data_IF_742259180547
#
_entry.id   IF_742259180547
#
_cell.length_a   1.000
_cell.length_b   1.000
_cell.length_c   1.000
_cell.angle_alpha   90.00
_cell.angle_beta   90.00
_cell.angle_gamma   90.00
#
_symmetry.space_group_name_H-M   'P 1'
#
loop_
_entity.id
_entity.type
_entity.pdbx_description
1 polymer ?
#
# COMPACT_ATOMS: atom_id res chain seq x y z
N UNK A 1 2.46 14.59 -20.77
CA UNK A 1 2.76 15.21 -20.03
C UNK A 1 2.25 14.61 -18.70
N UNK A 2 3.39 13.54 -17.80
CA UNK A 2 2.85 12.87 -16.69
C UNK A 2 2.46 14.01 -15.89
N UNK A 3 1.52 13.80 -14.68
CA UNK A 3 1.29 14.58 -13.82
C UNK A 3 2.40 15.08 -12.75
N UNK A 4 3.17 15.40 -12.79
CA UNK A 4 4.04 15.72 -11.46
C UNK A 4 3.37 16.43 -10.10
N UNK A 5 2.58 15.14 -9.38
CA UNK A 5 2.52 15.13 -8.29
C UNK A 5 3.87 15.58 -7.80
N UNK A 6 3.74 16.34 -5.86
CA UNK A 6 4.82 16.62 -6.18
C UNK A 6 5.88 16.33 -5.72
N UNK A 7 6.90 15.37 -5.51
CA UNK A 7 7.42 14.74 -5.05
C UNK A 7 7.96 14.93 -3.71
N UNK A 8 8.00 13.85 -3.27
CA UNK A 8 8.51 13.65 -1.70
C UNK A 8 8.96 12.61 -0.78
N UNK A 9 9.31 12.09 0.53
CA UNK A 9 9.63 11.06 1.15
C UNK A 9 8.44 10.31 1.04
N UNK A 10 8.19 8.90 1.48
CA UNK A 10 7.17 8.39 1.57
C UNK A 10 6.49 8.46 2.73
N UNK A 11 7.56 9.09 3.72
CA UNK A 11 6.72 8.85 5.03
C UNK A 11 6.18 9.92 5.64
N UNK A 12 6.71 11.10 4.90
CA UNK A 12 5.65 12.31 4.58
C UNK A 12 4.49 12.49 4.13
N UNK A 13 4.53 11.97 3.00
CA UNK A 13 3.47 12.03 1.88
C UNK A 13 2.35 10.99 2.25
N UNK A 14 2.55 9.25 3.04
CA UNK A 14 1.71 8.96 3.25
C UNK A 14 0.50 9.13 3.98
N UNK A 15 0.57 10.21 4.91
CA UNK A 15 -0.63 10.50 5.91
C UNK A 15 -1.56 11.28 5.04
N UNK A 16 -1.14 12.04 4.32
CA UNK A 16 -1.71 12.89 3.40
C UNK A 16 -2.35 12.05 2.18
N UNK A 17 -2.00 11.06 2.06
CA UNK A 17 -2.74 9.88 0.84
C UNK A 17 -3.68 9.36 2.00
N UNK A 18 -2.95 8.70 2.90
CA UNK A 18 -4.17 7.96 3.68
C UNK A 18 -5.67 9.11 3.84
N UNK A 19 -5.12 10.21 4.72
CA UNK A 19 -6.08 10.97 4.74
C UNK A 19 -7.61 11.45 3.59
N UNK A 20 -6.74 12.08 2.67
CA UNK A 20 -7.08 12.54 1.38
C UNK A 20 -7.73 11.18 0.49
N UNK A 21 -7.23 10.12 0.09
CA UNK A 21 -8.24 9.07 -0.48
C UNK A 21 -9.20 8.89 0.62
N UNK A 22 -9.07 8.57 2.31
CA UNK A 22 -10.07 8.28 3.00
C UNK A 22 -11.42 9.21 2.71
N UNK A 23 -11.30 10.72 2.72
CA UNK A 23 -12.50 11.36 2.42
C UNK A 23 -12.97 11.05 0.71
N UNK A 24 -11.79 11.59 -0.25
CA UNK A 24 -12.47 10.79 -1.49
C UNK A 24 -13.36 9.47 -2.03
N UNK A 25 -12.86 8.60 -0.96
CA UNK A 25 -13.74 7.47 -0.76
C UNK A 25 -15.16 7.58 -0.11
N UNK A 26 -14.94 8.16 0.91
CA UNK A 26 -16.92 8.36 1.88
C UNK A 26 -17.08 9.47 0.72
N UNK A 27 -16.86 10.52 0.14
CA UNK A 27 -17.52 11.46 -0.87
C UNK A 27 -18.38 10.77 -1.99
N UNK A 28 -17.64 9.82 -2.61
CA UNK A 28 -17.72 8.90 -3.91
C UNK A 28 -18.68 7.49 -3.12
N UNK A 29 -18.62 7.67 -2.16
CA UNK A 29 -19.37 6.73 -1.43
C UNK A 29 -18.97 4.86 -1.05
N UNK A 30 -17.99 4.83 -1.76
CA UNK A 30 -16.75 3.96 -1.97
C UNK A 30 -16.36 3.28 -0.86
N UNK A 31 -16.78 1.72 -0.44
CA UNK A 31 -16.03 1.07 0.58
C UNK A 31 -15.18 0.08 0.19
N UNK A 32 -14.10 0.38 1.00
CA UNK A 32 -13.00 -0.51 0.77
C UNK A 32 -12.47 -1.00 2.32
N UNK A 33 -12.05 -2.48 2.84
CA UNK A 33 -11.64 -2.62 3.75
C UNK A 33 -10.35 -2.16 4.54
N UNK A 34 -10.18 -1.71 5.58
CA UNK A 34 -9.19 -0.94 6.30
C UNK A 34 -7.67 -0.96 5.15
N UNK A 35 -7.39 -2.45 5.45
CA UNK A 35 -5.68 -2.98 5.31
C UNK A 35 -5.63 -2.63 3.84
N UNK A 36 -6.65 -2.91 3.22
CA UNK A 36 -6.28 -2.96 1.15
C UNK A 36 -6.26 -1.22 1.44
N UNK A 37 -7.05 -0.46 2.04
CA UNK A 37 -7.30 1.20 1.88
C UNK A 37 -5.22 1.38 2.29
N UNK A 38 -5.09 1.24 3.51
CA UNK A 38 -4.00 1.24 4.32
C UNK A 38 -2.49 1.26 3.07
N UNK A 39 -3.05 0.02 2.09
CA UNK A 39 -2.13 -0.20 1.83
C UNK A 39 -2.02 0.48 0.09
N UNK A 40 -3.05 0.65 -0.28
CA UNK A 40 -3.64 1.56 -1.66
C UNK A 40 -2.82 3.09 -1.45
N UNK A 41 -2.79 3.52 -0.40
CA UNK A 41 -2.11 5.23 -0.18
C UNK A 41 -0.83 4.74 0.39
N UNK A 42 -0.37 3.73 0.87
CA UNK A 42 1.10 3.47 0.97
C UNK A 42 1.76 3.38 -0.84
N UNK A 43 1.32 2.67 -1.40
CA UNK A 43 1.39 2.60 -2.73
C UNK A 43 1.47 3.65 -3.53
N UNK A 44 0.81 4.55 -3.09
CA UNK A 44 0.61 5.84 -3.75
C UNK A 44 2.05 6.61 -3.46
N UNK A 45 1.87 7.13 -2.25
CA UNK A 45 3.35 7.61 -1.55
C UNK A 45 4.73 6.97 -1.83
N UNK A 46 4.97 5.75 -2.12
CA UNK A 46 6.11 4.91 -2.61
C UNK A 46 6.03 5.44 -3.57
N UNK A 47 4.90 5.50 -4.90
CA UNK A 47 4.80 5.73 -5.96
C UNK A 47 5.53 7.25 -6.22
N UNK A 48 5.10 8.31 -5.29
CA UNK A 48 6.08 9.37 -5.03
C UNK A 48 7.21 9.78 -4.91
N UNK A 49 7.68 8.75 -4.24
CA UNK A 49 8.96 8.76 -3.65
C UNK A 49 9.95 8.38 -4.53
N UNK A 50 11.00 9.39 -5.11
CA UNK A 50 11.81 9.38 -5.77
C UNK A 50 13.38 7.89 -5.60
N UNK A 51 13.66 8.32 -3.91
CA UNK A 51 14.58 7.16 -3.54
C UNK A 51 13.87 6.07 -3.68
N UNK A 52 12.45 5.58 -3.28
CA UNK A 52 11.92 4.48 -3.28
C UNK A 52 12.18 3.89 -4.72
N UNK A 53 11.77 4.78 -5.66
CA UNK A 53 11.47 4.25 -7.11
C UNK A 53 13.65 4.26 -7.70
N UNK A 54 14.34 5.20 -7.76
CA UNK A 54 15.64 4.38 -7.34
C UNK A 54 16.46 3.31 -6.89
N UNK A 55 16.04 2.56 -5.77
CA UNK A 55 15.69 1.33 -4.90
C UNK A 55 15.62 0.53 -5.43
N UNK A 56 14.29 0.43 -6.42
CA UNK A 56 13.55 -0.53 -6.92
C UNK A 56 13.47 -0.61 -8.26
N UNK A 57 14.52 0.48 -8.77
CA UNK A 57 13.96 0.37 -10.39
C UNK A 57 14.44 -1.13 -11.27
N UNK A 58 15.82 -1.78 -10.73
CA UNK A 58 16.18 -2.81 -11.11
C UNK A 58 15.50 -3.99 -10.91
N UNK A 59 14.52 -3.60 -9.85
CA UNK A 59 13.38 -5.16 -9.79
C UNK A 59 11.79 -4.88 -10.69
N UNK A 60 11.54 -3.68 -11.81
CA UNK A 60 11.29 -3.45 -12.66
C UNK A 60 11.55 -4.23 -14.18
N UNK A 61 10.68 -5.30 -14.38
CA UNK A 61 10.49 -6.04 -15.36
C UNK A 61 10.32 -5.37 -17.00
N UNK A 62 11.36 -5.44 -17.70
CA UNK A 62 10.55 -4.96 -19.16
C UNK A 62 10.27 -6.24 -19.71
N UNK A 63 9.67 -7.36 -19.63
CA UNK A 63 9.02 -8.62 -20.17
C UNK A 63 8.80 -9.19 -19.06
N UNK A 64 7.34 -9.07 -18.93
CA UNK A 64 6.17 -10.12 -17.61
C UNK A 64 6.82 -11.48 -17.81
N UNK A 65 7.50 -12.24 -18.59
CA UNK A 65 7.60 -13.49 -18.61
C UNK A 65 9.03 -13.73 -18.07
N UNK A 66 9.66 -12.75 -17.30
CA UNK A 66 10.66 -13.16 -16.54
C UNK A 66 10.17 -13.15 -15.30
N UNK A 67 9.11 -13.06 -14.71
CA UNK A 67 8.20 -13.29 -13.60
C UNK A 67 8.50 -15.30 -13.60
N UNK A 68 8.21 -15.94 -14.84
CA UNK A 68 8.33 -17.18 -14.95
C UNK A 68 9.57 -18.18 -14.33
N UNK A 69 10.61 -17.46 -14.66
CA UNK A 69 11.93 -17.42 -15.01
C UNK A 69 12.24 -16.93 -12.91
N UNK A 70 11.96 -16.11 -12.50
CA UNK A 70 11.88 -15.76 -10.89
C UNK A 70 10.70 -16.66 -10.29
N UNK A 71 9.73 -17.41 -10.80
CA UNK A 71 9.04 -18.46 -9.89
C UNK A 71 9.91 -19.35 -9.59
N UNK A 72 10.28 -20.27 -11.06
CA UNK A 72 11.15 -21.33 -11.19
C UNK A 72 12.25 -21.44 -10.44
N UNK A 73 12.71 -20.73 -10.38
CA UNK A 73 14.12 -20.49 -9.46
C UNK A 73 14.48 -20.58 -7.91
N UNK A 74 12.84 -20.13 -7.69
CA UNK A 74 12.41 -20.02 -6.21
C UNK A 74 11.54 -21.08 -5.77
N UNK A 75 12.03 -22.28 -5.13
CA UNK A 75 10.92 -22.88 -4.83
C UNK A 75 10.25 -22.64 -3.31
N UNK A 76 8.98 -22.61 -3.37
CA UNK A 76 8.06 -22.03 -2.68
C UNK A 76 8.22 -22.55 -1.18
N UNK A 77 8.48 -23.59 -0.69
CA UNK A 77 8.73 -24.67 0.28
C UNK A 77 10.15 -24.32 1.36
N UNK A 78 11.17 -23.17 0.30
CA UNK A 78 12.56 -23.89 0.98
C UNK A 78 12.32 -22.01 1.87
N UNK A 79 11.59 -20.95 2.14
CA UNK A 79 12.23 -19.97 2.62
C UNK A 79 12.30 -18.90 2.26
N UNK A 80 12.95 -19.18 0.29
CA UNK A 80 12.71 -18.01 -0.87
C UNK A 80 11.93 -17.72 -1.23
N UNK A 81 11.09 -17.40 -0.61
CA UNK A 81 9.86 -16.47 -1.39
C UNK A 81 9.59 -15.06 -1.01
N UNK A 82 10.74 -14.88 -0.42
CA UNK A 82 10.92 -12.72 0.14
C UNK A 82 11.10 -12.52 -1.44
N UNK A 83 12.11 -12.92 -2.23
CA UNK A 83 12.75 -12.19 -4.21
C UNK A 83 11.28 -12.19 -4.41
N UNK A 84 10.43 -13.70 -4.83
CA UNK A 84 9.33 -13.48 -5.42
C UNK A 84 8.26 -13.13 -5.25
N UNK A 85 7.73 -12.68 -3.66
CA UNK A 85 6.80 -11.73 -3.29
C UNK A 85 7.36 -10.28 -3.42
N UNK A 86 8.40 -10.00 -3.10
CA UNK A 86 9.03 -8.41 -3.43
C UNK A 86 8.76 -8.02 -4.89
N UNK A 87 9.69 -9.04 -5.72
CA UNK A 87 9.76 -8.49 -7.44
C UNK A 87 8.25 -8.54 -7.84
N UNK A 88 7.38 -9.61 -7.49
CA UNK A 88 5.58 -9.26 -8.19
C UNK A 88 5.24 -8.33 -7.47
N UNK A 89 5.58 -7.99 -6.81
CA UNK A 89 4.66 -7.07 -5.77
C UNK A 89 4.87 -5.39 -6.41
N UNK A 90 6.46 -5.23 -6.57
CA UNK A 90 6.78 -4.09 -7.12
C UNK A 90 6.55 -3.61 -8.54
N UNK A 91 6.19 -4.83 -9.40
CA UNK A 91 5.63 -4.95 -10.45
C UNK A 91 4.49 -4.88 -10.80
N UNK A 92 3.23 -5.45 -9.99
CA UNK A 92 2.29 -5.49 -9.99
C UNK A 92 2.04 -3.72 -9.54
N UNK A 93 2.53 -3.06 -8.20
CA UNK A 93 2.23 -1.68 -8.17
C UNK A 93 2.65 -1.05 -9.24
N UNK A 94 3.53 -0.98 -9.41
CA UNK A 94 4.16 0.02 -10.61
C UNK A 94 3.27 0.06 -11.82
N UNK A 95 2.69 -1.42 -12.41
CA UNK A 95 2.48 -1.35 -13.45
C UNK A 95 0.74 -0.80 -13.50
N UNK A 96 0.20 -1.10 -12.33
CA UNK A 96 -1.13 -0.45 -11.59
C UNK A 96 -1.25 0.89 -11.70
N UNK A 97 -0.52 2.00 -11.17
CA UNK A 97 -0.68 2.70 -11.03
C UNK A 97 -0.23 3.79 -12.25
N UNK A 98 0.40 3.01 -13.46
CA UNK A 98 0.99 3.38 -14.65
C UNK A 98 -0.34 3.23 -15.81
N UNK A 99 -1.29 1.91 -15.30
CA UNK A 99 -2.25 2.03 -16.41
C UNK A 99 -3.52 3.09 -15.47
N UNK A 100 -3.78 3.43 -14.06
CA UNK A 100 -4.50 3.86 -13.85
C UNK A 100 -4.12 5.82 -14.11
N UNK A 101 -3.16 5.83 -14.45
CA UNK A 101 -2.60 7.34 -15.42
C UNK A 101 -2.79 7.43 -16.58
N UNK A 102 -2.83 6.38 -17.60
CA UNK A 102 -2.91 6.59 -18.79
C UNK A 102 -5.16 6.70 -18.81
N UNK A 103 -4.78 7.34 -20.09
CA UNK A 103 -6.37 8.19 -20.60
C UNK A 103 -7.04 6.41 -20.47
N UNK A 104 -8.73 6.54 -20.35
CA UNK A 104 -9.07 5.28 -20.91
C UNK A 104 -8.80 4.63 -22.46
N UNK A 105 -7.40 3.63 -22.33
CA UNK A 105 -7.48 2.97 -23.37
C UNK A 105 -8.55 1.79 -23.82
N UNK A 106 -8.64 1.56 -25.16
CA UNK A 106 -9.93 0.10 -25.81
C UNK A 106 -9.01 -1.13 -25.28
N UNK A 107 -7.49 -0.99 -25.49
CA UNK A 107 -7.40 -2.55 -24.40
C UNK A 107 -6.49 -2.79 -22.94
N UNK A 108 -6.92 -1.66 -22.47
CA UNK A 108 -7.42 -1.34 -20.88
C UNK A 108 -6.86 -2.67 -20.01
N UNK A 109 -8.01 -3.59 -20.76
CA UNK A 109 -8.52 -4.88 -20.24
C UNK A 109 -6.90 -5.88 -20.33
N UNK A 110 -6.70 -5.94 -21.40
CA UNK A 110 -5.40 -6.38 -21.41
C UNK A 110 -4.05 -5.99 -20.82
N UNK A 111 -4.04 -4.82 -20.75
CA UNK A 111 -2.96 -4.11 -19.91
C UNK A 111 -3.27 -4.67 -18.00
N UNK A 112 -4.55 -4.60 -17.57
CA UNK A 112 -4.72 -5.02 -16.46
C UNK A 112 -4.54 -6.45 -16.21
N UNK A 113 -3.82 -7.02 -16.88
CA UNK A 113 -3.79 -8.80 -16.95
C UNK A 113 -2.29 -9.24 -16.09
N UNK A 114 -2.06 -8.54 -16.61
CA UNK A 114 -0.20 -8.56 -15.94
C UNK A 114 0.09 -8.29 -14.30
N UNK A 115 -0.53 -6.91 -14.24
CA UNK A 115 -0.52 -6.44 -12.63
C UNK A 115 -1.36 -7.83 -11.92
N UNK A 116 -2.71 -8.14 -12.79
CA UNK A 116 -3.67 -9.30 -11.96
C UNK A 116 -2.79 -10.06 -11.63
N UNK A 117 -1.92 -10.80 -12.58
CA UNK A 117 -0.91 -12.03 -12.48
C UNK A 117 0.09 -12.14 -11.06
N UNK A 118 0.52 -10.53 -11.28
CA UNK A 118 1.76 -10.47 -10.61
C UNK A 118 1.15 -9.87 -8.81
N UNK A 119 -0.03 -9.72 -8.64
CA UNK A 119 -0.33 -9.37 -7.33
C UNK A 119 -1.04 -10.91 -6.72
N UNK A 120 -1.35 -11.89 -8.17
CA UNK A 120 -1.79 -13.50 -7.84
C UNK A 120 -0.27 -14.06 -7.11
N UNK A 121 0.34 -13.74 -7.71
CA UNK A 121 1.78 -14.64 -7.16
C UNK A 121 2.41 -13.70 -5.71
N UNK A 122 2.64 -12.63 -5.82
CA UNK A 122 2.67 -12.17 -4.43
C UNK A 122 1.97 -12.56 -3.57
N UNK A 123 0.44 -13.05 -3.53
CA UNK A 123 -0.54 -13.26 -2.43
C UNK A 123 -0.11 -14.90 -2.25
N UNK A 124 0.03 -15.42 -3.40
CA UNK A 124 0.45 -17.16 -2.67
C UNK A 124 2.15 -17.33 -2.42
N UNK A 125 2.72 -16.44 -2.94
CA UNK A 125 4.28 -17.06 -1.95
C UNK A 125 4.08 -15.67 -1.21
N UNK A 126 3.19 -15.07 -0.25
CA UNK A 126 3.09 -14.35 0.86
C UNK A 126 2.02 -15.27 2.08
N UNK A 127 1.83 -16.42 1.08
CA UNK A 127 0.64 -17.14 1.95
C UNK A 127 1.47 -18.65 2.33
N UNK A 128 2.41 -18.78 2.12
CA UNK A 128 3.15 -20.00 1.89
C UNK A 128 4.22 -19.69 2.93
N UNK A 129 4.63 -18.52 2.85
CA UNK A 129 5.81 -17.55 4.20
C UNK A 129 5.20 -17.66 5.10
N UNK A 130 4.08 -17.58 5.18
CA UNK A 130 3.12 -17.76 6.71
C UNK A 130 2.64 -16.38 7.31
N UNK A 131 2.43 -15.46 6.45
CA UNK A 131 2.14 -14.15 5.73
C UNK A 131 0.48 -13.85 5.28
N UNK A 132 -0.21 -14.31 6.30
CA UNK A 132 -1.52 -14.12 5.51
C UNK A 132 -2.19 -13.26 5.58
N UNK A 133 -2.17 -12.15 6.73
CA UNK A 133 -2.67 -10.81 6.04
C UNK A 133 -2.43 -10.11 4.94
N UNK A 134 -1.07 -9.96 4.35
CA UNK A 134 -0.46 -9.83 3.26
C UNK A 134 -0.87 -10.13 1.94
N UNK A 135 -1.02 -12.03 2.21
CA UNK A 135 -1.51 -12.51 1.29
C UNK A 135 -2.92 -12.32 0.98
N UNK A 136 -3.95 -12.06 1.60
CA UNK A 136 -5.57 -11.66 1.08
C UNK A 136 -5.25 -9.83 0.75
N UNK A 137 -4.56 -9.06 1.47
CA UNK A 137 -4.62 -7.85 0.54
C UNK A 137 -3.96 -7.90 -0.92
N UNK A 138 -2.92 -8.58 -0.78
CA UNK A 138 -2.59 -8.76 -2.64
C UNK A 138 -3.23 -9.65 -3.30
N UNK A 139 -4.52 -11.24 -2.36
CA UNK A 139 -5.33 -11.56 -3.41
C UNK A 139 -6.60 -10.74 -3.88
N UNK A 140 -7.02 -9.51 -2.56
CA UNK A 140 -8.09 -8.70 -2.90
C UNK A 140 -7.43 -7.63 -4.07
N UNK A 141 -5.98 -7.23 -3.87
CA UNK A 141 -5.72 -6.44 -5.28
C UNK A 141 -5.77 -7.25 -6.36
N UNK A 142 -5.31 -8.52 -6.51
CA UNK A 142 -5.45 -9.36 -8.05
C UNK A 142 -6.92 -9.54 -8.39
N UNK A 143 -7.92 -9.58 -7.71
CA UNK A 143 -9.22 -10.36 -8.09
C UNK A 143 -10.01 -8.71 -8.20
N UNK A 144 -9.53 -7.63 -7.86
CA UNK A 144 -10.37 -6.27 -7.72
C UNK A 144 -9.32 -5.55 -8.38
N UNK A 145 -8.24 -5.74 -9.36
CA UNK A 145 -7.12 -4.87 -10.13
C UNK A 145 -8.59 -4.07 -10.85
N UNK A 146 -9.44 -4.00 -11.55
CA UNK A 146 -9.76 -3.45 -12.40
C UNK A 146 -10.91 -2.26 -11.28
N UNK A 147 -11.80 -2.36 -10.68
CA UNK A 147 -11.92 -1.15 -9.87
C UNK A 147 -11.11 -0.50 -9.13
N UNK A 148 -10.21 -1.11 -8.29
CA UNK A 148 -8.76 -0.52 -7.75
C UNK A 148 -8.14 0.68 -8.97
N UNK A 149 -7.93 0.20 -9.77
CA UNK A 149 -7.05 1.02 -11.01
C UNK A 149 -8.28 1.93 -11.56
N UNK A 150 -9.45 2.08 -11.22
CA UNK A 150 -10.45 2.77 -11.35
C UNK A 150 -10.63 4.32 -10.32
N UNK A 151 -10.61 3.36 -9.08
CA UNK A 151 -10.65 4.29 -8.18
C UNK A 151 -9.40 5.21 -7.71
N UNK A 152 -8.23 4.51 -8.06
CA UNK A 152 -7.10 5.46 -8.11
C UNK A 152 -7.18 6.17 -9.26
N UNK A 153 -7.26 5.90 -10.41
CA UNK A 153 -7.37 6.74 -11.75
C UNK A 153 -8.02 8.45 -11.20
N UNK A 154 -9.02 7.81 -10.78
CA UNK A 154 -10.15 8.71 -10.19
C UNK A 154 -9.52 9.52 -9.28
N UNK A 155 -8.67 9.06 -7.67
CA UNK A 155 -8.29 9.95 -7.03
C UNK A 155 -7.19 10.50 -7.11
N UNK A 156 -5.91 10.09 -8.34
CA UNK A 156 -5.16 10.73 -8.68
C UNK A 156 -5.85 12.01 -9.96
N UNK A 157 -6.24 11.75 -10.54
CA UNK A 157 -7.40 12.93 -11.40
C UNK A 157 -7.40 13.94 -10.55
N UNK A 158 -7.94 13.58 -9.61
CA UNK A 158 -8.56 14.66 -8.41
C UNK A 158 -8.05 15.96 -7.52
N UNK A 159 -7.03 15.20 -7.69
CA UNK A 159 -5.57 15.90 -6.91
C UNK A 159 -4.92 16.68 -7.72
N UNK A 160 -5.44 17.71 -8.89
CA UNK A 160 -4.95 18.12 -9.87
C UNK A 160 -3.25 18.45 -9.69
N UNK A 161 -2.47 17.62 -9.98
CA UNK A 161 -1.00 17.65 -9.77
C UNK A 161 -0.55 17.81 -7.98
N UNK A 162 -1.32 18.30 -7.55
CA UNK A 162 -1.20 18.64 -5.82
C UNK A 162 -1.38 17.67 -4.89
N UNK A 163 -0.38 17.92 -3.67
CA UNK A 163 -0.78 16.77 -2.69
C UNK A 163 -1.91 17.67 -1.82
N UNK A 164 -2.30 16.04 -1.57
CA UNK A 164 -3.84 16.40 -0.67
C UNK A 164 -3.60 17.30 0.42
N UNK A 165 -4.53 18.41 1.02
CA UNK A 165 -3.77 19.22 2.14
C UNK A 165 -4.20 18.58 3.17
N UNK A 166 -3.44 18.28 3.98
CA UNK A 166 -3.28 17.84 5.81
C UNK A 166 -4.45 18.42 6.47
N UNK A 167 -5.21 17.11 6.75
CA UNK A 167 -6.50 17.39 7.14
C UNK A 167 -7.11 16.53 8.21
N UNK A 168 -8.13 17.06 9.38
CA UNK A 168 -8.46 16.41 10.54
C UNK A 168 -8.94 15.06 10.19
N UNK A 169 -8.85 14.42 10.79
CA UNK A 169 -9.66 12.38 10.47
C UNK A 169 -11.16 13.03 10.85
N UNK A 170 -11.33 12.57 9.72
CA UNK A 170 -13.25 12.62 9.93
C UNK A 170 -13.74 11.34 10.97
N UNK A 171 -14.93 11.29 11.75
CA UNK A 171 -15.44 10.41 12.34
C UNK A 171 -15.24 9.03 11.78
N UNK A 172 -15.86 9.46 10.28
CA UNK A 172 -15.79 7.98 9.45
C UNK A 172 -14.72 7.01 9.29
N UNK A 173 -13.27 8.11 9.33
CA UNK A 173 -12.40 7.29 9.36
C UNK A 173 -11.87 6.99 10.48
N UNK A 174 -12.48 7.46 11.69
CA UNK A 174 -11.66 6.97 13.02
C UNK A 174 -12.39 5.96 13.18
N UNK A 175 -14.07 5.89 13.27
CA UNK A 175 -14.43 4.66 13.29
C UNK A 175 -13.44 3.20 12.64
N UNK A 176 -13.24 3.72 11.48
CA UNK A 176 -12.87 2.66 10.35
C UNK A 176 -11.10 2.08 10.79
N UNK A 177 -10.46 3.19 11.27
CA UNK A 177 -9.29 2.84 11.85
C UNK A 177 -9.15 2.72 13.22
N UNK A 178 -9.68 3.24 14.36
CA UNK A 178 -9.59 3.79 15.71
C UNK A 178 -9.99 2.72 16.30
N UNK A 179 -11.31 1.95 15.44
CA UNK A 179 -11.60 1.15 16.40
C UNK A 179 -11.13 -0.13 16.24
N UNK A 180 -10.13 -0.64 15.63
CA UNK A 180 -9.55 -1.70 15.45
C UNK A 180 -8.47 -1.59 15.84
N UNK A 181 -8.99 -2.49 17.19
CA UNK A 181 -8.13 -2.92 18.35
C UNK A 181 -6.98 -4.02 18.19
N UNK A 182 -6.16 -3.19 18.08
CA UNK A 182 -4.85 -4.07 17.57
C UNK A 182 -4.54 -4.45 19.11
N UNK A 183 -4.11 -5.87 18.84
CA UNK A 183 -4.23 -6.46 20.15
C UNK A 183 -2.23 -6.22 20.71
N UNK A 184 -1.47 -5.50 19.96
CA UNK A 184 -0.52 -4.68 20.38
C UNK A 184 -1.10 -3.51 21.37
N UNK A 185 -2.02 -2.32 20.95
CA UNK A 185 -2.09 -1.28 21.42
C UNK A 185 -3.43 -1.85 22.74
N UNK A 186 -3.66 -2.94 22.95
CA UNK A 186 -4.48 -3.41 24.12
C UNK A 186 -3.74 -3.45 25.16
N UNK A 187 -2.93 -4.74 24.52
CA UNK A 187 -1.38 -4.51 24.98
C UNK A 187 -0.25 -3.58 26.11
N UNK A 188 -0.32 -2.61 25.02
CA UNK A 188 0.07 -1.46 25.58
C UNK A 188 -0.78 -0.43 26.73
N UNK A 189 -1.81 -0.20 26.34
CA UNK A 189 -2.93 -0.19 27.09
C UNK A 189 -2.95 -1.11 28.68
N UNK A 190 -2.70 -1.95 28.45
CA UNK A 190 -2.76 -2.76 29.46
C UNK A 190 -1.35 -2.77 30.49
N UNK A 191 -0.37 -2.97 29.65
CA UNK A 191 1.32 -2.74 30.29
C UNK A 191 1.40 -1.25 30.64
N UNK A 192 0.59 -0.20 30.25
CA UNK A 192 0.81 1.43 30.88
C UNK A 192 0.16 1.19 32.09
N UNK A 193 -1.20 0.73 32.02
CA UNK A 193 -2.23 0.57 33.12
C UNK A 193 -1.45 -0.33 34.20
N UNK A 194 -0.66 -1.31 34.04
CA UNK A 194 0.01 -2.15 34.98
C UNK A 194 1.10 -1.50 35.39
N UNK A 195 1.31 -0.60 34.93
CA UNK A 195 3.09 0.09 35.27
C UNK A 195 4.07 -0.66 34.90
N UNK A 196 3.75 -1.53 34.00
CA UNK A 196 4.74 -2.84 33.38
C UNK A 196 5.78 -1.45 32.13
N UNK A 197 7.15 -1.29 32.48
CA UNK A 197 7.81 -0.79 31.43
C UNK A 197 8.20 -1.98 30.28
N UNK A 198 8.08 -1.68 28.82
CA UNK A 198 7.98 -2.99 28.04
C UNK A 198 9.64 -2.93 27.83
N UNK A 199 10.36 -4.30 27.82
CA UNK A 199 11.79 -3.92 26.99
C UNK A 199 11.35 -3.57 25.72
N UNK A 200 12.12 -2.66 25.10
CA UNK A 200 12.05 -2.70 23.60
C UNK A 200 13.18 -3.38 23.17
N UNK A 201 12.54 -4.43 22.71
CA UNK A 201 13.17 -5.55 21.76
C UNK A 201 13.02 -5.11 20.48
N UNK A 202 14.63 -4.90 19.92
CA UNK A 202 14.58 -3.77 18.73
C UNK A 202 13.99 -4.84 17.74
N UNK A 203 13.49 -5.39 17.05
CA UNK A 203 13.14 -5.90 16.06
C UNK A 203 12.48 -4.81 14.62
N UNK A 204 13.31 -4.11 14.16
CA UNK A 204 13.56 -4.05 12.53
C UNK A 204 11.78 -3.65 11.78
N UNK A 205 10.87 -3.39 12.97
CA UNK A 205 9.46 -2.92 11.92
C UNK A 205 8.76 -1.90 13.03
N UNK A 206 9.65 -1.05 13.85
CA UNK A 206 9.50 0.38 14.39
C UNK A 206 9.14 1.36 12.99
N UNK A 207 8.28 0.93 12.01
CA UNK A 207 7.48 2.47 11.30
C UNK A 207 6.35 2.59 11.98
N UNK A 208 6.56 3.55 12.52
CA UNK A 208 6.35 4.95 12.67
C UNK A 208 4.91 5.47 12.40
N UNK A 209 3.84 4.31 12.14
CA UNK A 209 2.10 4.79 12.11
C UNK A 209 1.93 5.99 13.69
N UNK A 210 2.49 5.50 14.59
CA UNK A 210 1.85 5.65 16.09
C UNK A 210 2.72 7.37 16.42
N UNK A 211 3.55 7.40 16.05
CA UNK A 211 5.25 8.77 15.96
C UNK A 211 4.32 9.82 14.96
N UNK A 212 3.89 9.71 13.61
CA UNK A 212 2.66 10.36 13.06
C UNK A 212 1.87 10.74 13.71
N UNK A 213 1.13 9.81 14.51
CA UNK A 213 -0.14 10.20 14.66
C UNK A 213 -0.25 11.25 16.22
N UNK A 214 1.06 10.50 16.85
CA UNK A 214 1.35 11.64 18.23
C UNK A 214 1.30 12.73 17.57
N UNK A 215 2.63 12.90 16.73
CA UNK A 215 2.79 14.35 16.38
C UNK A 215 2.10 15.95 16.27
N UNK A 216 0.88 14.73 15.53
CA UNK A 216 -0.90 15.25 15.74
C UNK A 216 -1.42 16.32 16.86
N UNK A 217 -1.39 15.26 18.12
CA UNK A 217 -2.05 16.31 18.71
C UNK A 217 -0.99 16.77 19.75
N UNK A 218 0.26 17.38 19.32
CA UNK A 218 1.36 18.07 19.91
C UNK A 218 1.46 19.76 19.82
N UNK A 219 0.76 20.17 18.94
CA UNK A 219 0.60 21.72 18.50
C UNK A 219 -0.45 22.13 19.09
N UNK A 220 0.43 22.50 20.35
CA UNK A 220 -0.25 24.33 21.23
C UNK A 220 0.94 24.94 19.87
#
# INVERSE_FOLDING_TARGET
MEPELPGGVWKDTYSHHLLGLGRFLEKNKTSMQAENFVYLAGMIARWLDKDYKEDTETFIMEDPEEMDHVVRRHSPFIGQNAPVVTISRLNAEFLTITIAQKEKSVFRQFELKTPKKFFGIASTYSYQAGNKNLAEIFRFFSMKINPITEVLGSYLDSLDGKLPEHSPITEGLWDKFGKSLNSRNKRKEYNEKMGIEEEIVDRDSEVEVNKLIRGLFSGN
#
